data_IF_695510448663
#
_entry.id   IF_695510448663
#
_cell.length_a   1.000
_cell.length_b   1.000
_cell.length_c   1.000
_cell.angle_alpha   90.00
_cell.angle_beta   90.00
_cell.angle_gamma   90.00
#
_symmetry.space_group_name_H-M   'P 1'
#
loop_
_entity.id
_entity.type
_entity.pdbx_description
1 polymer ?
#
# COMPACT_ATOMS: atom_id res chain seq x y z
N UNK A 1 -11.33 -8.13 2.00
CA UNK A 1 -11.47 -7.49 0.96
C UNK A 1 -11.86 -6.14 0.69
N UNK A 2 -11.80 -5.55 -0.14
CA UNK A 2 -12.74 -4.35 -0.21
C UNK A 2 -13.49 -4.19 -1.47
N UNK A 3 -15.15 -3.92 -0.44
CA UNK A 3 -15.84 -3.47 -2.00
C UNK A 3 -15.75 -2.63 -3.07
N UNK A 4 -16.37 -3.09 -3.89
CA UNK A 4 -15.94 -2.09 -4.96
C UNK A 4 -16.26 -0.67 -5.36
N UNK A 5 -16.95 -0.40 -4.70
CA UNK A 5 -16.76 0.97 -4.45
C UNK A 5 -15.69 1.82 -3.59
N UNK A 6 -15.14 1.13 -2.68
CA UNK A 6 -13.94 1.54 -2.08
C UNK A 6 -13.10 0.93 -2.61
N UNK A 7 -12.54 0.03 -3.34
CA UNK A 7 -11.48 -0.32 -4.85
C UNK A 7 -11.42 0.63 -5.26
N UNK A 8 -12.34 1.13 -5.95
CA UNK A 8 -12.78 2.58 -7.00
C UNK A 8 -12.22 3.51 -6.49
N UNK A 9 -12.55 4.10 -5.56
CA UNK A 9 -11.75 4.57 -4.90
C UNK A 9 -10.27 5.08 -4.01
N UNK A 10 -10.00 3.33 -3.90
CA UNK A 10 -8.39 3.29 -3.79
C UNK A 10 -7.66 3.41 -4.56
N UNK A 11 -8.61 3.36 -5.87
CA UNK A 11 -7.56 3.19 -7.55
C UNK A 11 -7.16 4.44 -7.98
N UNK A 12 -8.70 5.50 -7.79
CA UNK A 12 -8.73 6.42 -7.92
C UNK A 12 -7.66 7.40 -7.11
N UNK A 13 -7.32 7.32 -5.60
CA UNK A 13 -6.44 7.89 -4.82
C UNK A 13 -5.18 7.88 -5.01
N UNK A 14 -5.04 6.44 -5.52
CA UNK A 14 -3.51 6.01 -5.65
C UNK A 14 -2.79 6.41 -7.33
N UNK A 15 -3.89 6.79 -7.93
CA UNK A 15 -3.56 7.22 -9.58
C UNK A 15 -2.78 8.67 -9.51
N UNK A 16 -3.82 9.56 -8.26
CA UNK A 16 -3.69 10.71 -8.18
C UNK A 16 -2.24 10.80 -7.36
N UNK A 17 -2.20 9.69 -6.98
CA UNK A 17 -0.68 10.20 -5.64
C UNK A 17 0.61 9.54 -7.07
N UNK A 18 0.12 8.35 -7.38
CA UNK A 18 1.47 7.83 -8.48
C UNK A 18 1.62 8.26 -9.87
N UNK A 19 0.68 9.05 -10.52
CA UNK A 19 0.45 9.87 -11.96
C UNK A 19 -0.35 8.40 -12.61
N UNK A 20 -0.45 7.71 -12.41
CA UNK A 20 -0.98 6.75 -13.68
C UNK A 20 -1.41 5.27 -12.96
N UNK A 21 -1.85 4.39 -13.13
CA UNK A 21 -2.43 2.73 -12.96
C UNK A 21 -1.55 1.94 -13.85
N UNK A 22 -0.66 0.91 -13.04
CA UNK A 22 -0.18 -0.27 -13.74
C UNK A 22 -0.13 -1.20 -12.77
N UNK A 23 0.32 -2.52 -13.21
CA UNK A 23 0.09 -3.76 -12.33
C UNK A 23 0.70 -4.01 -11.14
N UNK A 24 2.14 -3.04 -11.09
CA UNK A 24 2.68 -3.26 -9.68
C UNK A 24 1.87 -2.18 -8.97
N UNK A 25 1.34 -1.33 -9.01
CA UNK A 25 0.86 -0.83 -8.09
C UNK A 25 -0.29 -1.20 -7.85
N UNK A 26 -1.14 -1.92 -8.57
CA UNK A 26 -2.18 -2.55 -8.64
C UNK A 26 -1.83 -3.53 -7.18
N UNK A 27 -0.78 -4.71 -7.91
CA UNK A 27 0.06 -5.23 -6.71
C UNK A 27 -0.34 -4.53 -4.99
N UNK A 28 0.55 -3.57 -5.19
CA UNK A 28 0.93 -2.69 -4.04
C UNK A 28 -0.34 -2.58 -3.05
N UNK A 29 -1.23 -2.11 -3.69
CA UNK A 29 -3.03 -2.30 -3.02
C UNK A 29 -3.76 -3.11 -2.67
N UNK A 30 -2.99 -4.43 -3.05
CA UNK A 30 -3.81 -5.47 -2.10
C UNK A 30 -2.73 -5.90 -1.25
N UNK A 31 -1.55 -5.60 -0.93
CA UNK A 31 -0.70 -5.99 0.19
C UNK A 31 -1.49 -5.65 2.09
N UNK A 32 -2.36 -4.90 1.62
CA UNK A 32 -2.49 -3.95 3.48
C UNK A 32 -3.47 -5.43 3.42
N UNK A 33 -4.60 -5.76 2.49
CA UNK A 33 -5.64 -6.94 2.98
C UNK A 33 -4.96 -8.21 3.12
N UNK A 34 -3.88 -8.41 2.49
CA UNK A 34 -3.08 -10.08 2.31
C UNK A 34 -2.35 -9.85 3.87
N UNK A 35 -1.78 -9.04 4.30
CA UNK A 35 -0.63 -8.67 5.67
C UNK A 35 -1.62 -8.71 6.64
N UNK A 36 -3.01 -8.00 6.93
CA UNK A 36 -3.86 -8.16 7.99
C UNK A 36 -4.18 -9.48 8.13
N UNK A 37 -4.62 -10.17 7.16
CA UNK A 37 -4.91 -11.29 7.22
C UNK A 37 -3.73 -12.12 7.86
N UNK A 38 -2.89 -12.24 7.38
CA UNK A 38 -1.91 -13.04 7.77
C UNK A 38 -1.68 -12.77 9.04
N UNK A 39 -1.64 -11.52 9.39
CA UNK A 39 -0.86 -10.98 10.68
C UNK A 39 -2.19 -11.58 12.13
N UNK A 40 -3.69 -11.47 11.60
CA UNK A 40 -4.66 -11.82 12.34
C UNK A 40 -5.01 -10.66 12.84
N UNK A 41 -5.04 -9.51 12.58
CA UNK A 41 -5.23 -8.14 12.63
C UNK A 41 -6.11 -7.29 12.19
N UNK A 42 -7.45 -6.13 12.82
CA UNK A 42 -8.43 -5.61 12.71
C UNK A 42 -8.45 -4.28 13.24
N UNK A 43 -9.20 -3.06 12.10
CA UNK A 43 -9.79 -2.27 12.74
C UNK A 43 -8.30 -1.04 13.41
N UNK A 44 -8.47 -1.06 14.88
CA UNK A 44 -7.82 -0.15 15.81
C UNK A 44 -6.58 -0.51 15.78
N UNK A 45 -6.39 -1.90 15.43
CA UNK A 45 -5.06 -2.20 15.51
C UNK A 45 -3.82 -1.92 14.35
N UNK A 46 -4.65 -1.98 13.54
CA UNK A 46 -3.82 -1.33 12.07
C UNK A 46 -2.97 0.13 12.47
N UNK A 47 -3.75 0.72 13.53
CA UNK A 47 -2.99 1.98 13.49
C UNK A 47 -1.44 2.10 14.50
N UNK A 48 -1.17 0.42 14.92
CA UNK A 48 0.00 0.26 15.20
C UNK A 48 0.99 -0.41 14.62
N UNK A 49 0.51 -0.35 12.82
CA UNK A 49 0.91 -1.29 11.88
C UNK A 49 2.09 -0.42 11.42
N UNK A 50 3.40 -0.82 11.05
CA UNK A 50 4.87 0.21 10.40
C UNK A 50 5.19 -1.26 9.37
N UNK A 51 5.78 -0.54 8.09
CA UNK A 51 5.46 -1.17 7.44
C UNK A 51 7.12 -1.23 6.90
N UNK A 52 7.92 -2.01 6.49
CA UNK A 52 9.19 -2.04 5.77
C UNK A 52 9.41 -2.93 4.71
N UNK A 53 9.76 -2.62 3.47
CA UNK A 53 9.75 -2.87 2.01
C UNK A 53 11.06 -3.03 1.37
N UNK A 54 11.84 -4.31 1.11
CA UNK A 54 12.44 -4.22 0.62
C UNK A 54 12.26 -4.82 -1.15
N UNK A 55 12.72 -3.77 -1.89
CA UNK A 55 12.67 -3.62 -3.59
C UNK A 55 13.36 -2.96 -3.66
N UNK A 56 13.92 -3.09 -5.04
CA UNK A 56 14.48 -2.53 -6.08
C UNK A 56 13.76 -1.06 -5.96
N UNK A 57 14.30 -0.20 -6.23
CA UNK A 57 13.92 1.65 -6.28
C UNK A 57 13.65 1.99 -7.88
N UNK A 58 13.66 0.83 -8.74
CA UNK A 58 13.70 1.04 -9.84
C UNK A 58 11.98 0.84 -10.22
N UNK A 59 11.71 1.75 -11.49
CA UNK A 59 10.38 1.07 -11.97
C UNK A 59 10.54 0.43 -12.91
N UNK A 60 9.25 -0.83 -13.09
CA UNK A 60 8.41 -1.17 -12.26
C UNK A 60 8.18 -0.84 -11.14
N UNK A 61 9.09 -1.68 -10.54
CA UNK A 61 9.47 -2.26 -9.09
C UNK A 61 8.84 -1.17 -7.91
N UNK A 62 9.60 -0.16 -7.85
CA UNK A 62 9.50 1.11 -7.32
C UNK A 62 7.74 1.46 -6.86
N UNK A 63 7.11 1.11 -8.60
CA UNK A 63 5.72 1.21 -8.35
C UNK A 63 4.78 0.79 -6.88
N UNK A 64 5.28 -0.16 -6.92
CA UNK A 64 4.54 -1.16 -5.38
C UNK A 64 4.40 -0.40 -4.27
N UNK A 65 5.47 0.58 -4.51
CA UNK A 65 6.34 1.77 -2.63
C UNK A 65 4.66 2.31 -2.70
N UNK A 66 3.90 2.98 -3.77
CA UNK A 66 2.87 4.40 -3.70
C UNK A 66 1.50 3.25 -3.42
N UNK A 67 1.56 1.71 -4.11
CA UNK A 67 0.41 1.15 -3.93
C UNK A 67 0.55 0.57 -2.36
N UNK A 68 1.51 0.33 -1.81
CA UNK A 68 1.35 0.00 -0.19
C UNK A 68 1.28 1.26 0.80
N UNK A 69 1.88 2.39 0.41
CA UNK A 69 1.18 3.54 1.27
C UNK A 69 -0.47 3.98 1.36
N UNK A 70 -0.36 3.87 0.16
CA UNK A 70 -2.19 4.02 0.21
C UNK A 70 -2.90 3.08 0.75
N UNK A 71 -2.78 2.02 0.39
CA UNK A 71 -3.53 0.41 0.99
C UNK A 71 -3.53 0.18 2.75
N UNK A 72 -1.95 0.88 2.96
CA UNK A 72 -1.76 0.32 4.22
C UNK A 72 -1.79 1.97 5.31
N UNK A 73 -1.83 2.63 4.39
CA UNK A 73 -1.90 3.92 5.16
C UNK A 73 -0.38 4.56 5.92
N UNK A 74 0.12 3.70 5.77
CA UNK A 74 1.82 3.76 6.31
C UNK A 74 2.33 4.51 5.25
N UNK A 75 3.54 5.46 5.69
CA UNK A 75 3.69 6.13 4.87
C UNK A 75 4.89 7.06 5.11
N UNK A 76 5.90 7.18 4.51
CA UNK A 76 7.08 8.40 4.74
C UNK A 76 6.92 9.25 5.45
N UNK A 77 5.90 9.94 5.15
CA UNK A 77 5.85 11.04 6.26
C UNK A 77 4.91 11.07 7.18
N UNK A 78 4.35 10.15 7.79
CA UNK A 78 3.89 9.68 9.37
C UNK A 78 4.89 8.80 9.71
N UNK A 79 6.04 8.18 9.05
CA UNK A 79 7.15 8.07 9.45
C UNK A 79 6.61 5.98 10.35
N UNK A 80 5.89 5.72 9.55
CA UNK A 80 5.73 4.37 9.28
C UNK A 80 5.52 3.36 8.38
N UNK A 81 6.30 4.04 7.22
CA UNK A 81 7.21 2.90 6.16
C UNK A 81 8.50 3.62 5.74
N UNK A 82 9.20 2.33 6.02
CA UNK A 82 10.71 2.57 4.86
C UNK A 82 10.98 1.61 4.40
N UNK A 83 11.82 2.02 3.24
CA UNK A 83 11.96 1.01 2.28
C UNK A 83 13.82 0.66 2.55
N UNK A 84 13.63 -0.14 2.59
CA UNK A 84 15.27 -1.32 1.95
C UNK A 84 15.70 -1.73 1.05
N UNK A 85 16.64 -1.37 0.18
CA UNK A 85 17.22 -1.56 -1.45
C UNK A 85 18.02 -2.46 -1.14
#
# INVERSE_FOLDING_TARGET
MLEPDQLTATIDFARKLHGHVGPYLVVGLRVDASAKKALDISGSESALLRVEVAVSLYPPFSCLLDGIQVSTTCTIGNQKFSVKN
#
